data_IF_557716657767
#
_entry.id   IF_557716657767
#
_cell.length_a   1.000
_cell.length_b   1.000
_cell.length_c   1.000
_cell.angle_alpha   90.00
_cell.angle_beta   90.00
_cell.angle_gamma   90.00
#
_symmetry.space_group_name_H-M   'P 1'
#
loop_
_entity.id
_entity.type
_entity.pdbx_description
1 polymer ?
#
# COMPACT_ATOMS: atom_id res chain seq x y z
N UNK A 1 -23.40 -16.98 16.65
CA UNK A 1 -24.10 -17.13 15.53
C UNK A 1 -22.76 -16.68 14.62
N UNK A 2 -22.18 -15.70 14.26
CA UNK A 2 -21.24 -15.57 13.24
C UNK A 2 -19.93 -15.68 13.76
N UNK A 3 -19.41 -16.11 15.18
CA UNK A 3 -18.10 -16.69 15.21
C UNK A 3 -18.68 -17.77 15.91
N UNK A 4 -19.28 -18.60 16.34
CA UNK A 4 -20.13 -20.18 17.06
C UNK A 4 -20.23 -20.88 15.37
N UNK A 5 -20.87 -20.21 14.68
CA UNK A 5 -21.30 -21.27 13.42
C UNK A 5 -20.93 -20.64 11.87
N UNK A 6 -20.63 -19.44 11.56
CA UNK A 6 -20.25 -19.00 10.43
C UNK A 6 -18.55 -19.00 10.34
N UNK A 7 -17.72 -18.82 10.93
CA UNK A 7 -16.49 -18.42 10.72
C UNK A 7 -15.55 -19.88 10.24
N UNK A 8 -16.52 -21.15 9.98
CA UNK A 8 -15.56 -22.03 9.51
C UNK A 8 -16.49 -23.13 9.01
N UNK A 9 -17.83 -22.59 8.51
CA UNK A 9 -19.00 -23.37 7.85
C UNK A 9 -18.70 -23.43 6.24
N UNK A 10 -19.18 -24.44 5.45
CA UNK A 10 -19.77 -23.82 4.02
C UNK A 10 -20.70 -23.07 4.14
N UNK A 11 -20.37 -21.90 2.78
CA UNK A 11 -21.76 -20.66 2.60
C UNK A 11 -20.92 -19.96 4.18
N UNK A 12 -20.63 -19.95 4.65
CA UNK A 12 -20.57 -18.69 5.95
C UNK A 12 -20.17 -17.13 5.89
N UNK A 13 -19.14 -17.19 5.13
CA UNK A 13 -18.51 -16.12 4.15
C UNK A 13 -19.51 -15.29 3.55
N UNK A 14 -20.27 -15.48 3.22
CA UNK A 14 -21.43 -14.64 2.71
C UNK A 14 -21.89 -13.18 3.00
N UNK A 15 -22.27 -12.62 2.35
CA UNK A 15 -22.59 -11.16 2.64
C UNK A 15 -24.38 -11.33 3.54
N UNK A 16 -24.93 -12.64 3.11
CA UNK A 16 -26.42 -12.65 3.09
C UNK A 16 -26.18 -14.44 4.00
N UNK A 17 -25.38 -14.31 4.75
CA UNK A 17 -25.77 -15.66 5.94
C UNK A 17 -27.36 -15.93 6.47
N UNK A 18 -27.80 -17.15 6.26
CA UNK A 18 -29.08 -17.94 6.40
C UNK A 18 -28.80 -18.08 7.88
N UNK A 19 -29.97 -18.57 9.29
CA UNK A 19 -29.87 -19.37 10.15
C UNK A 19 -29.23 -20.38 9.81
N UNK A 20 -28.09 -20.39 11.34
CA UNK A 20 -27.14 -21.91 11.21
C UNK A 20 -28.49 -22.99 11.77
N UNK A 21 -28.00 -23.94 10.40
CA UNK A 21 -29.00 -25.43 10.84
C UNK A 21 -28.16 -26.24 10.69
N UNK A 22 -28.59 -28.01 11.17
CA UNK A 22 -28.10 -28.82 10.51
C UNK A 22 -28.30 -29.27 9.00
N UNK A 23 -27.28 -29.66 8.53
CA UNK A 23 -27.11 -29.52 7.32
C UNK A 23 -26.10 -30.95 6.98
N UNK A 24 -25.81 -31.55 6.02
CA UNK A 24 -25.09 -32.47 5.35
C UNK A 24 -23.89 -32.57 5.59
N UNK A 25 -22.95 -31.15 6.06
CA UNK A 25 -21.83 -30.34 6.28
C UNK A 25 -22.04 -31.02 7.98
N UNK A 26 -20.50 -30.92 8.25
CA UNK A 26 -20.20 -31.30 9.86
C UNK A 26 -20.55 -30.05 10.55
N UNK A 27 -20.90 -30.69 11.74
CA UNK A 27 -21.07 -29.18 12.12
C UNK A 27 -22.61 -28.33 11.90
N UNK A 28 -23.12 -27.00 12.77
CA UNK A 28 -24.50 -26.26 12.92
C UNK A 28 -24.11 -25.27 11.68
N UNK A 29 -24.11 -24.76 10.88
CA UNK A 29 -23.83 -23.55 9.28
C UNK A 29 -25.14 -23.51 8.98
N UNK A 30 -25.22 -21.68 8.39
CA UNK A 30 -26.00 -21.80 7.33
C UNK A 30 -25.82 -22.98 5.82
N UNK A 31 -27.19 -23.52 5.56
CA UNK A 31 -27.43 -24.10 4.52
C UNK A 31 -27.03 -23.42 3.30
N UNK A 32 -27.27 -22.15 2.88
CA UNK A 32 -27.21 -21.26 2.13
C UNK A 32 -26.69 -19.44 2.31
N UNK A 33 -26.24 -18.99 1.48
CA UNK A 33 -25.91 -17.75 1.61
C UNK A 33 -26.32 -16.84 0.25
N UNK A 34 -26.57 -15.73 0.56
CA UNK A 34 -26.73 -14.84 -0.43
C UNK A 34 -25.22 -13.56 -1.15
N UNK A 35 -25.19 -13.74 -2.22
CA UNK A 35 -24.19 -13.09 -2.63
C UNK A 35 -23.41 -13.52 -3.96
N UNK A 36 -22.65 -12.47 -4.64
CA UNK A 36 -21.53 -13.10 -5.28
C UNK A 36 -20.29 -13.23 -4.94
N UNK A 37 -19.67 -14.62 -5.14
CA UNK A 37 -18.77 -14.52 -4.21
C UNK A 37 -17.44 -14.30 -2.85
N UNK A 38 -17.93 -14.94 -1.71
CA UNK A 38 -17.42 -14.68 -0.71
C UNK A 38 -15.81 -13.97 -0.27
N UNK A 39 -15.22 -13.75 -1.26
CA UNK A 39 -14.33 -13.07 -1.22
C UNK A 39 -13.89 -11.95 -1.44
N UNK A 40 -14.92 -11.47 -2.61
CA UNK A 40 -13.96 -10.31 -3.65
C UNK A 40 -13.79 -8.62 -3.04
N UNK A 41 -14.90 -8.41 -2.18
CA UNK A 41 -14.84 -7.32 -1.28
C UNK A 41 -13.25 -7.14 -0.56
N UNK A 42 -13.40 -8.43 0.59
CA UNK A 42 -12.23 -8.63 1.06
C UNK A 42 -10.70 -8.47 0.31
N UNK A 43 -10.34 -9.33 -0.75
CA UNK A 43 -9.45 -8.92 -1.70
C UNK A 43 -9.65 -7.85 -2.35
N UNK A 44 -10.89 -6.71 -2.65
CA UNK A 44 -10.40 -5.90 -3.44
C UNK A 44 -9.97 -4.84 -2.39
N UNK A 45 -10.30 -4.78 -1.14
CA UNK A 45 -9.98 -3.98 -0.63
C UNK A 45 -8.73 -4.25 0.24
N UNK A 46 -8.01 -5.26 0.63
CA UNK A 46 -6.73 -6.06 0.84
C UNK A 46 -5.41 -5.44 -0.85
N UNK A 47 -6.27 -5.70 -1.75
CA UNK A 47 -5.39 -5.53 -2.96
C UNK A 47 -5.27 -3.36 -2.76
N UNK A 48 -6.30 -2.98 -2.71
CA UNK A 48 -6.36 -1.65 -2.63
C UNK A 48 -5.30 -1.09 -1.52
N UNK A 49 -5.32 -1.77 0.08
CA UNK A 49 -4.59 -1.45 0.70
C UNK A 49 -3.11 -1.78 0.32
N UNK A 50 -2.75 -2.43 -0.43
CA UNK A 50 -1.34 -2.99 -0.72
C UNK A 50 -1.06 -1.79 -1.95
N UNK A 51 -1.80 -1.65 -2.96
CA UNK A 51 -1.39 -0.29 -3.66
C UNK A 51 -1.30 1.01 -2.93
N UNK A 52 -2.09 1.47 -2.17
CA UNK A 52 -2.15 2.71 -0.99
C UNK A 52 -1.16 1.85 -0.05
N UNK A 53 -0.28 1.17 -0.07
CA UNK A 53 0.70 1.50 0.68
C UNK A 53 2.48 1.92 0.10
N UNK A 54 2.02 1.56 -1.03
CA UNK A 54 3.25 1.82 -1.95
C UNK A 54 3.19 3.17 -2.35
N UNK A 55 1.52 4.05 -2.72
CA UNK A 55 1.26 5.29 -3.15
C UNK A 55 0.10 5.95 -3.11
N UNK A 56 -0.28 7.06 -2.49
CA UNK A 56 -1.70 7.17 -2.17
C UNK A 56 -1.72 9.00 -2.34
N UNK A 57 -2.62 9.36 -3.48
CA UNK A 57 -2.69 10.71 -3.48
C UNK A 57 -3.82 11.20 -3.11
N UNK A 58 -2.98 12.40 -1.77
CA UNK A 58 -4.30 12.70 -0.98
C UNK A 58 -5.48 14.24 -1.61
N UNK A 59 -6.36 14.72 -0.58
CA UNK A 59 -7.53 14.94 -1.71
C UNK A 59 -6.61 16.45 -2.21
N UNK A 60 -5.71 17.12 -1.41
CA UNK A 60 -4.95 17.93 -1.73
C UNK A 60 -4.15 17.90 -2.99
N UNK A 61 -4.37 16.84 -3.83
CA UNK A 61 -3.34 16.81 -4.86
C UNK A 61 -1.97 16.54 -4.28
N UNK A 62 -1.61 16.54 -3.16
CA UNK A 62 0.31 15.67 -2.93
C UNK A 62 0.02 14.09 -2.85
N UNK A 63 1.21 13.33 -3.58
CA UNK A 63 1.42 12.10 -3.82
C UNK A 63 2.29 11.45 -2.47
N UNK A 64 1.92 10.33 -1.91
CA UNK A 64 2.37 9.67 -0.58
C UNK A 64 2.58 8.82 -1.37
N UNK A 65 4.50 8.90 -1.17
CA UNK A 65 4.91 6.74 -1.61
C UNK A 65 5.85 6.33 -0.19
N UNK A 66 5.32 5.22 -0.27
CA UNK A 66 6.14 4.44 0.42
C UNK A 66 5.79 4.02 1.83
N UNK A 67 4.83 4.82 2.49
CA UNK A 67 4.15 4.94 3.79
C UNK A 67 4.26 3.54 4.42
N UNK A 68 3.19 2.95 3.79
CA UNK A 68 3.10 1.68 4.55
C UNK A 68 3.94 0.37 3.94
N UNK A 69 5.00 0.35 3.43
CA UNK A 69 6.27 -0.28 2.66
C UNK A 69 6.91 -0.99 3.70
N UNK A 70 6.49 -2.16 4.52
CA UNK A 70 7.11 -2.60 5.28
C UNK A 70 9.08 -2.56 5.58
N UNK A 71 9.53 -2.29 6.76
CA UNK A 71 11.12 -2.04 6.47
C UNK A 71 11.77 -3.56 5.70
N UNK A 72 11.18 -4.89 6.28
CA UNK A 72 11.92 -5.98 5.69
C UNK A 72 11.66 -6.12 4.06
N UNK A 73 10.88 -5.13 3.54
CA UNK A 73 11.18 -5.28 1.70
C UNK A 73 12.44 -3.84 1.46
N UNK A 74 12.50 -3.31 2.49
CA UNK A 74 13.67 -2.65 1.80
C UNK A 74 15.30 -3.32 2.74
N UNK A 75 15.58 -4.20 1.59
CA UNK A 75 16.75 -5.02 1.22
C UNK A 75 17.83 -4.78 -0.21
N UNK A 76 19.02 -5.03 0.00
CA UNK A 76 19.97 -4.73 -0.81
C UNK A 76 19.47 -4.80 -2.07
N UNK A 77 19.85 -4.26 -3.23
CA UNK A 77 18.70 -4.87 -4.08
C UNK A 77 17.93 -5.06 -4.57
N UNK A 78 16.63 -4.94 -3.80
CA UNK A 78 15.20 -5.35 -3.45
C UNK A 78 14.57 -3.68 -4.58
N UNK A 79 13.49 -3.85 -5.19
CA UNK A 79 13.03 -3.44 -5.98
C UNK A 79 11.30 -3.76 -5.71
N UNK A 80 11.03 -2.21 -5.56
CA UNK A 80 9.24 -2.36 -5.43
C UNK A 80 9.15 -1.32 -6.64
N UNK A 81 7.90 -1.49 -7.77
CA UNK A 81 7.54 -0.97 -8.72
C UNK A 81 6.33 -1.20 -8.92
N UNK A 82 5.66 -0.17 -8.86
CA UNK A 82 4.26 0.37 -9.15
C UNK A 82 4.14 1.18 -10.48
N UNK A 83 3.13 1.27 -11.69
CA UNK A 83 3.25 1.90 -12.83
C UNK A 83 1.52 1.64 -13.06
N UNK A 84 1.63 3.08 -13.84
CA UNK A 84 -0.33 3.58 -14.12
C UNK A 84 -1.11 3.50 -12.98
N UNK A 85 -0.39 3.88 -11.91
CA UNK A 85 -1.19 4.40 -11.26
C UNK A 85 -2.57 6.23 -11.11
N UNK A 86 -3.66 5.58 -11.10
CA UNK A 86 -4.51 7.16 -11.40
C UNK A 86 -3.99 8.40 -10.13
N UNK A 87 -3.95 9.30 -10.65
CA UNK A 87 -3.99 10.75 -9.74
C UNK A 87 -5.20 11.61 -10.63
N UNK A 88 -5.34 12.41 -9.45
CA UNK A 88 -6.01 13.34 -10.01
C UNK A 88 -6.00 14.14 -11.03
N UNK A 89 -6.88 14.91 -11.92
CA UNK A 89 -7.22 15.30 -13.55
C UNK A 89 -6.85 14.57 -14.98
N UNK A 90 -7.70 13.39 -14.79
CA UNK A 90 -7.13 12.50 -15.43
C UNK A 90 -5.80 11.71 -15.74
N UNK A 91 -4.81 11.75 -14.76
CA UNK A 91 -3.41 11.74 -14.87
C UNK A 91 -3.11 10.38 -14.57
N UNK A 92 -1.83 9.68 -14.98
CA UNK A 92 -1.41 8.34 -14.05
C UNK A 92 0.08 8.87 -13.91
N UNK A 93 0.81 8.22 -12.61
CA UNK A 93 2.09 8.46 -12.52
C UNK A 93 2.35 7.04 -12.28
N UNK A 94 3.81 6.36 -12.01
CA UNK A 94 4.63 5.07 -11.47
C UNK A 94 5.65 5.52 -10.89
N UNK A 95 5.92 4.85 -9.98
CA UNK A 95 7.05 4.65 -8.49
C UNK A 95 7.47 3.58 -8.65
N UNK A 96 9.06 3.54 -9.10
CA UNK A 96 9.96 2.92 -8.84
C UNK A 96 10.81 3.01 -7.75
N UNK A 97 11.19 2.14 -7.00
CA UNK A 97 12.03 2.37 -5.89
C UNK A 97 13.11 0.87 -5.33
N UNK A 98 14.19 1.21 -5.37
CA UNK A 98 15.46 0.57 -5.79
C UNK A 98 16.25 0.90 -4.52
N UNK A 99 16.29 -0.28 -3.27
CA UNK A 99 16.90 -0.15 -2.09
C UNK A 99 18.21 -0.66 -2.19
N UNK A 100 19.58 0.13 -1.37
CA UNK A 100 20.75 -1.05 -1.38
C UNK A 100 20.87 -0.44 0.42
N UNK A 101 22.24 -1.04 0.69
CA UNK A 101 22.67 -0.86 2.58
C UNK A 101 22.70 0.39 2.46
N UNK A 102 22.91 1.68 1.52
CA UNK A 102 23.29 2.59 1.83
C UNK A 102 22.67 3.54 1.35
N UNK A 103 21.75 3.37 0.73
CA UNK A 103 20.87 4.62 0.05
C UNK A 103 19.54 3.48 -0.48
N UNK A 104 18.54 4.41 -1.43
CA UNK A 104 17.44 4.18 -1.39
C UNK A 104 17.43 5.08 -3.19
N UNK A 105 17.46 4.50 -3.71
CA UNK A 105 17.03 5.23 -5.73
C UNK A 105 15.03 5.14 -5.48
N UNK A 106 14.84 6.22 -6.08
CA UNK A 106 13.56 6.50 -6.54
C UNK A 106 13.04 7.15 -7.54
N UNK A 107 12.35 6.60 -8.52
CA UNK A 107 12.41 6.97 -9.66
C UNK A 107 10.85 7.02 -9.87
N UNK A 108 10.31 8.48 -10.71
CA UNK A 108 9.27 8.92 -10.82
C UNK A 108 8.73 8.29 -12.27
N UNK A 109 7.65 8.24 -12.88
CA UNK A 109 7.49 7.99 -14.33
C UNK A 109 6.04 8.18 -14.78
N UNK A 110 5.40 9.02 -15.81
CA UNK A 110 4.46 9.10 -16.28
C UNK A 110 4.01 10.97 -16.33
N UNK A 111 2.70 10.91 -15.72
CA UNK A 111 2.46 12.35 -15.56
C UNK A 111 2.77 13.19 -13.77
N UNK A 112 3.03 14.23 -13.66
CA UNK A 112 3.68 14.91 -12.75
C UNK A 112 2.26 15.09 -11.70
N UNK A 113 2.09 15.02 -10.67
CA UNK A 113 0.95 15.32 -8.88
C UNK A 113 0.43 17.32 -9.62
N UNK A 114 -0.19 17.18 -9.04
CA UNK A 114 -0.82 18.80 -8.63
C UNK A 114 -0.11 19.52 -7.89
N UNK A 115 0.18 18.68 -6.49
CA UNK A 115 0.97 19.07 -5.55
C UNK A 115 2.62 18.58 -5.32
N UNK A 116 3.12 18.74 -4.20
CA UNK A 116 4.38 17.66 -3.85
C UNK A 116 3.85 16.46 -3.93
N UNK A 117 5.37 15.69 -3.94
CA UNK A 117 5.66 13.90 -3.61
C UNK A 117 6.12 14.11 -1.94
N UNK A 118 5.79 12.89 -1.05
CA UNK A 118 6.11 12.96 0.04
C UNK A 118 6.92 11.21 0.18
N UNK A 119 8.07 11.33 0.55
CA UNK A 119 8.27 10.18 -0.04
C UNK A 119 8.72 9.61 1.80
N UNK A 120 7.72 8.72 2.37
CA UNK A 120 7.88 8.78 3.57
C UNK A 120 8.14 6.93 3.93
N UNK A 121 9.58 6.54 4.06
CA UNK A 121 9.69 5.45 4.03
C UNK A 121 9.91 4.77 5.34
N UNK A 122 9.20 3.79 6.28
CA UNK A 122 9.54 3.71 7.55
C UNK A 122 11.17 3.64 8.43
N UNK A 123 11.60 2.98 7.15
CA UNK A 123 12.59 2.80 7.78
C UNK A 123 13.69 4.41 7.91
N UNK A 124 13.17 5.73 7.21
CA UNK A 124 13.59 6.95 7.46
C UNK A 124 13.78 7.22 8.57
N UNK A 125 12.44 6.77 9.34
CA UNK A 125 12.85 7.45 10.94
C UNK A 125 13.83 7.04 11.75
N UNK A 126 14.40 5.67 11.56
CA UNK A 126 15.42 5.38 12.33
C UNK A 126 17.21 5.90 11.53
N UNK A 127 16.91 6.08 10.13
CA UNK A 127 18.14 5.72 9.03
C UNK A 127 18.71 6.52 8.27
N UNK A 128 17.80 7.72 8.44
CA UNK A 128 17.60 8.91 6.68
C UNK A 128 18.83 9.89 7.47
N UNK A 129 19.73 10.13 6.33
CA UNK A 129 20.80 10.99 6.51
C UNK A 129 20.76 12.08 5.59
N UNK A 130 20.01 12.14 4.69
CA UNK A 130 19.84 13.22 3.38
C UNK A 130 18.94 12.53 2.18
N UNK A 131 19.23 13.46 1.13
CA UNK A 131 18.24 13.14 0.01
C UNK A 131 19.22 14.37 -0.88
N UNK A 132 19.13 13.66 -2.69
CA UNK A 132 19.82 14.82 -3.66
C UNK A 132 19.40 15.46 -3.58
N UNK A 133 18.32 15.92 -3.22
CA UNK A 133 17.05 16.59 -3.59
C UNK A 133 15.76 17.17 -2.84
N UNK A 134 14.96 17.84 -2.65
CA UNK A 134 13.70 18.42 -1.98
C UNK A 134 14.44 18.81 -0.07
N UNK A 135 13.30 18.88 0.75
CA UNK A 135 13.34 19.20 1.63
C UNK A 135 13.22 17.68 2.62
N UNK A 136 14.37 18.06 3.44
CA UNK A 136 14.39 16.73 4.45
C UNK A 136 13.88 17.00 5.89
N UNK A 137 13.04 16.34 6.43
CA UNK A 137 12.38 16.75 7.46
C UNK A 137 12.94 15.19 8.62
N UNK A 138 14.20 15.49 9.03
CA UNK A 138 14.56 14.37 10.02
C UNK A 138 13.74 13.97 11.48
N UNK A 139 12.68 15.05 11.76
CA UNK A 139 11.89 14.54 12.81
C UNK A 139 11.01 13.64 12.74
N UNK A 140 10.18 13.82 11.36
CA UNK A 140 9.07 13.17 10.69
C UNK A 140 9.53 12.04 9.70
N UNK A 141 11.16 11.82 9.26
CA UNK A 141 11.78 10.72 8.49
C UNK A 141 11.15 11.06 7.12
N UNK A 142 10.72 12.40 6.78
CA UNK A 142 10.00 12.67 5.22
C UNK A 142 10.87 13.33 4.56
N UNK A 143 10.98 12.91 3.28
CA UNK A 143 12.03 13.78 2.04
C UNK A 143 10.72 14.22 1.48
N UNK A 144 10.18 15.39 0.86
CA UNK A 144 9.39 16.06 0.16
C UNK A 144 9.87 17.10 -1.66
N UNK A 145 9.50 16.52 -1.99
CA UNK A 145 10.06 16.97 -3.30
C UNK A 145 9.23 17.57 -4.87
N UNK A 146 9.45 18.25 -5.44
CA UNK A 146 8.68 19.05 -6.23
C UNK A 146 7.76 17.89 -7.00
N UNK A 147 6.81 18.50 -7.68
CA UNK A 147 5.90 17.00 -8.92
C UNK A 147 6.97 16.83 -10.02
N UNK A 148 7.60 17.64 -10.22
CA UNK A 148 8.43 17.77 -11.80
C UNK A 148 9.61 16.83 -11.40
N UNK A 149 9.78 16.50 -10.11
CA UNK A 149 11.13 15.44 -10.01
C UNK A 149 10.77 14.31 -10.10
N UNK A 150 12.06 13.52 -11.02
CA UNK A 150 12.05 12.32 -11.92
C UNK A 150 12.66 11.25 -11.21
N UNK A 151 13.22 11.90 -10.48
CA UNK A 151 14.62 10.92 -9.41
C UNK A 151 15.02 11.64 -7.95
N UNK A 152 15.15 10.90 -7.10
CA UNK A 152 15.65 11.03 -5.78
C UNK A 152 16.25 10.15 -5.09
N UNK A 153 17.68 9.80 -4.76
CA UNK A 153 18.71 9.26 -4.52
C UNK A 153 18.28 9.70 -2.33
N UNK A 154 17.72 9.02 -1.90
CA UNK A 154 17.97 9.23 -0.09
C UNK A 154 19.07 8.25 0.50
N UNK A 155 19.63 9.17 0.78
CA UNK A 155 20.75 8.31 1.80
C UNK A 155 20.36 7.89 2.79
N UNK A 156 20.94 6.22 3.87
CA UNK A 156 20.50 5.99 4.61
C UNK A 156 21.77 5.78 5.72
N UNK A 157 22.05 5.65 6.63
CA UNK A 157 22.90 5.28 7.66
C UNK A 157 22.86 3.60 7.20
N UNK A 158 24.21 3.51 7.66
CA UNK A 158 24.48 1.78 7.88
C UNK A 158 23.96 0.78 8.72
N UNK A 159 23.70 -0.35 8.18
CA UNK A 159 23.23 -0.90 9.25
C UNK A 159 24.27 -1.29 10.93
#
# INVERSE_FOLDING_TARGET
MMIESAMTGPFSWWEGILNPKNTSWEGVHPKYGNGASPHMWGQSVCTKVLIDSLIAEKVDGKVIIGRGIPEEWIGNSQVIELNNYPISGNRRMGVRIQSYSDRVLITFTGDSPFNEILIDLPVFLTRLKGATTGNVDFQSGRVTVSPDTKSVTVYLTSM
#
